data_IF_382044468965
#
_entry.id   IF_382044468965
#
_cell.length_a   1.000
_cell.length_b   1.000
_cell.length_c   1.000
_cell.angle_alpha   90.00
_cell.angle_beta   90.00
_cell.angle_gamma   90.00
#
_symmetry.space_group_name_H-M   'P 1'
#
loop_
_entity.id
_entity.type
_entity.pdbx_description
1 polymer ?
#
# COMPACT_ATOMS: atom_id res chain seq x y z
N UNK A 1 43.93 25.06 -10.32
CA UNK A 1 42.65 25.44 -9.47
C UNK A 1 41.68 24.57 -9.62
N UNK A 2 40.67 25.52 -11.10
CA UNK A 2 39.70 24.76 -11.17
C UNK A 2 39.18 23.17 -11.59
N UNK A 3 40.08 21.94 -11.56
CA UNK A 3 39.90 20.56 -11.84
C UNK A 3 39.99 20.23 -10.26
N UNK A 4 40.73 20.53 -9.02
CA UNK A 4 40.53 20.69 -7.78
C UNK A 4 39.08 20.59 -6.84
N UNK A 5 39.01 22.11 -7.31
CA UNK A 5 37.40 22.23 -6.67
C UNK A 5 36.41 21.50 -7.40
N UNK A 6 36.49 21.18 -8.77
CA UNK A 6 35.62 20.01 -9.52
C UNK A 6 35.55 18.22 -8.29
N UNK A 7 37.01 18.04 -8.30
CA UNK A 7 36.96 16.55 -7.96
C UNK A 7 36.73 17.25 -6.41
N UNK A 8 36.04 18.10 -5.47
CA UNK A 8 35.97 18.05 -4.13
C UNK A 8 34.27 18.16 -4.28
N UNK A 9 33.83 19.10 -5.30
CA UNK A 9 32.39 19.30 -5.72
C UNK A 9 31.95 17.95 -5.77
N UNK A 10 32.64 17.14 -6.62
CA UNK A 10 32.46 15.75 -6.98
C UNK A 10 31.96 14.51 -6.00
N UNK A 11 32.84 14.66 -5.76
CA UNK A 11 33.02 13.80 -4.09
C UNK A 11 32.17 14.54 -2.71
N UNK A 12 31.74 16.00 -2.47
CA UNK A 12 30.86 16.16 -1.50
C UNK A 12 29.43 15.61 -2.44
N UNK A 13 28.98 15.39 -3.32
CA UNK A 13 27.76 15.16 -4.40
C UNK A 13 27.51 14.16 -3.81
N UNK A 14 28.33 13.04 -4.22
CA UNK A 14 28.35 11.28 -4.40
C UNK A 14 27.89 11.22 -2.25
N UNK A 15 28.78 12.13 -1.63
CA UNK A 15 28.65 11.91 0.01
C UNK A 15 27.11 12.02 0.13
N UNK A 16 26.96 13.36 -0.50
CA UNK A 16 25.43 13.87 0.02
C UNK A 16 24.45 12.83 -0.37
N UNK A 17 24.74 12.23 -2.02
CA UNK A 17 24.10 11.40 -2.09
C UNK A 17 23.77 9.62 -1.72
N UNK A 18 24.93 9.43 -0.96
CA UNK A 18 24.90 8.52 -0.41
C UNK A 18 24.48 8.61 0.69
N UNK A 19 24.46 9.77 1.33
CA UNK A 19 23.51 9.50 3.06
C UNK A 19 22.29 9.81 2.98
N UNK A 20 21.83 10.25 1.64
CA UNK A 20 20.31 10.60 1.46
C UNK A 20 20.24 9.25 0.70
N UNK A 21 20.20 8.39 0.90
CA UNK A 21 20.32 6.49 0.23
C UNK A 21 20.50 5.94 1.81
N UNK A 22 21.21 6.46 2.41
CA UNK A 22 21.13 5.30 3.45
C UNK A 22 19.79 6.05 4.61
N UNK A 23 19.17 7.26 4.35
CA UNK A 23 18.36 7.61 5.57
C UNK A 23 17.15 7.07 4.74
N UNK A 24 16.95 6.96 3.54
CA UNK A 24 16.03 6.70 2.63
C UNK A 24 14.45 6.92 3.24
N UNK A 25 13.95 8.41 3.64
CA UNK A 25 12.83 8.78 4.21
C UNK A 25 11.70 7.51 4.04
N UNK A 26 10.96 7.57 4.70
CA UNK A 26 9.61 7.03 4.68
C UNK A 26 8.41 8.44 4.50
N UNK A 27 7.68 7.89 3.18
CA UNK A 27 7.16 9.01 3.10
C UNK A 27 5.20 7.90 3.39
N UNK A 28 4.27 8.65 3.39
CA UNK A 28 3.04 8.43 3.54
C UNK A 28 2.53 8.46 2.39
N UNK A 29 1.39 7.53 2.04
CA UNK A 29 1.10 7.22 0.57
C UNK A 29 -0.11 6.55 1.04
N UNK A 30 -1.36 7.25 0.33
CA UNK A 30 -3.08 7.20 0.35
C UNK A 30 -3.46 6.23 -0.84
N UNK A 31 -4.18 5.85 -0.36
CA UNK A 31 -5.12 4.74 -1.44
C UNK A 31 -6.53 5.06 -1.06
N UNK A 32 -7.12 5.20 -2.46
CA UNK A 32 -8.90 5.74 -2.23
C UNK A 32 -9.65 4.93 -3.25
N UNK A 33 -10.50 4.32 -2.48
CA UNK A 33 -11.39 3.63 -3.40
C UNK A 33 -12.86 4.37 -2.91
N UNK A 34 -13.68 5.16 -4.12
CA UNK A 34 -14.98 5.35 -3.75
C UNK A 34 -14.65 6.47 -2.74
N UNK A 35 -15.65 6.58 -1.53
CA UNK A 35 -15.62 7.44 -0.11
C UNK A 35 -14.94 6.61 0.77
N UNK A 36 -13.91 5.79 0.78
CA UNK A 36 -12.98 5.38 1.45
C UNK A 36 -11.38 5.13 0.91
N UNK A 37 -10.56 5.53 2.55
CA UNK A 37 -9.28 6.15 2.13
C UNK A 37 -8.47 5.03 3.27
N UNK A 38 -7.40 4.78 2.99
CA UNK A 38 -6.27 4.18 3.40
C UNK A 38 -5.03 4.71 3.73
N UNK A 39 -4.11 4.87 4.31
CA UNK A 39 -2.69 5.39 4.12
C UNK A 39 -1.80 4.05 4.80
N UNK A 40 -0.28 4.34 4.03
CA UNK A 40 0.13 3.73 3.76
C UNK A 40 2.02 3.68 3.69
N UNK A 41 2.76 3.35 4.46
CA UNK A 41 4.45 3.92 4.62
C UNK A 41 5.04 3.27 3.63
N UNK A 42 5.96 4.32 2.54
CA UNK A 42 6.86 3.71 1.68
C UNK A 42 7.96 4.05 1.51
N UNK A 43 9.47 3.92 1.43
CA UNK A 43 10.48 4.40 1.27
C UNK A 43 11.01 5.16 -0.15
N UNK A 44 11.74 6.24 -0.08
CA UNK A 44 12.27 7.03 -1.24
C UNK A 44 12.55 5.99 -2.29
N UNK A 45 13.31 5.16 -1.59
CA UNK A 45 14.14 4.30 -2.74
C UNK A 45 13.79 2.87 -2.85
N UNK A 46 12.31 2.29 -2.45
CA UNK A 46 11.69 1.18 -1.92
C UNK A 46 12.70 0.08 -1.42
N UNK A 47 12.13 -0.64 -0.81
CA UNK A 47 12.19 -1.62 0.49
C UNK A 47 11.10 -2.74 0.00
N UNK A 48 12.07 -3.90 0.17
CA UNK A 48 11.45 -5.40 0.07
C UNK A 48 10.24 -5.75 1.10
N UNK A 49 10.03 -4.81 2.25
CA UNK A 49 8.74 -4.82 3.36
C UNK A 49 7.79 -4.21 2.80
N UNK A 50 7.76 -3.53 1.83
CA UNK A 50 6.82 -2.30 1.27
C UNK A 50 5.69 -2.98 0.72
N UNK A 51 5.69 -4.46 0.24
CA UNK A 51 4.68 -4.58 -0.07
C UNK A 51 3.26 -5.02 1.17
N UNK A 52 4.08 -5.47 2.35
CA UNK A 52 3.21 -5.73 3.40
C UNK A 52 2.76 -4.41 3.38
N UNK A 53 3.20 -3.40 3.40
CA UNK A 53 2.71 -2.25 4.12
C UNK A 53 1.09 -1.48 2.71
N UNK A 54 1.80 -1.96 1.79
CA UNK A 54 0.84 -1.82 0.86
C UNK A 54 -0.31 -2.79 1.08
N UNK A 55 -0.12 -4.06 1.33
CA UNK A 55 -1.06 -4.97 1.30
C UNK A 55 -2.09 -4.38 2.20
N UNK A 56 -0.99 -4.34 4.01
CA UNK A 56 -2.46 -3.75 4.68
C UNK A 56 -2.66 -2.82 4.30
N UNK A 57 -2.23 -1.37 3.61
CA UNK A 57 -3.66 0.00 3.44
C UNK A 57 -4.32 -0.58 2.38
N UNK A 58 -4.39 -1.52 1.71
CA UNK A 58 -5.52 -2.48 0.96
C UNK A 58 -6.34 -3.65 2.14
N UNK A 59 -5.78 -4.24 3.03
CA UNK A 59 -7.07 -4.62 4.05
C UNK A 59 -7.92 -3.79 4.26
N UNK A 60 -7.19 -2.45 4.91
CA UNK A 60 -7.79 -1.69 5.67
C UNK A 60 -8.88 -0.92 4.89
N UNK A 61 -8.60 -0.43 3.98
CA UNK A 61 -9.22 -0.20 2.25
C UNK A 61 -10.80 -1.13 2.22
N UNK A 62 -10.59 -2.19 2.21
CA UNK A 62 -11.74 -3.16 2.03
C UNK A 62 -12.40 -3.47 3.24
N UNK A 63 -11.57 -3.14 4.30
CA UNK A 63 -12.77 -3.36 5.58
C UNK A 63 -13.61 -2.14 5.86
N UNK A 64 -13.25 -0.55 5.52
CA UNK A 64 -13.76 0.09 5.23
C UNK A 64 -15.19 0.01 3.96
N UNK A 65 -14.44 -0.59 2.76
CA UNK A 65 -15.61 -0.68 1.42
C UNK A 65 -16.77 -1.61 2.22
N UNK A 66 -16.11 -2.93 3.13
CA UNK A 66 -17.03 -3.99 3.38
C UNK A 66 -18.50 -3.11 4.57
N UNK A 67 -17.58 -1.74 5.58
CA UNK A 67 -18.36 -1.27 6.38
C UNK A 67 -19.74 -0.75 5.58
N UNK A 68 -19.59 0.37 4.09
CA UNK A 68 -20.28 0.74 3.37
C UNK A 68 -21.09 -0.29 2.63
N UNK A 69 -20.65 -1.50 2.26
CA UNK A 69 -21.45 -2.72 0.89
C UNK A 69 -22.23 -2.87 2.39
N UNK A 70 -22.08 -3.28 3.64
CA UNK A 70 -22.96 -3.95 4.64
C UNK A 70 -23.95 -2.75 4.84
N UNK A 71 -23.91 -1.87 5.07
CA UNK A 71 -25.07 -0.63 5.46
C UNK A 71 -25.53 -0.36 3.93
N UNK A 72 -25.24 -0.54 2.96
CA UNK A 72 -25.72 0.32 1.48
C UNK A 72 -26.22 -0.76 0.72
N UNK A 73 -25.97 -1.93 0.44
CA UNK A 73 -25.92 -3.21 -0.05
C UNK A 73 -25.39 -3.07 -1.61
N UNK A 74 -24.77 -1.40 -1.89
CA UNK A 74 -24.93 -0.68 -3.35
C UNK A 74 -23.37 -1.51 -3.95
N UNK A 75 -23.52 -2.50 -5.17
CA UNK A 75 -23.02 -2.84 -6.02
C UNK A 75 -21.54 -2.16 -6.18
N UNK A 76 -21.40 -1.09 -6.22
CA UNK A 76 -20.14 -0.09 -6.53
C UNK A 76 -18.94 -0.74 -5.36
N UNK A 77 -19.41 -0.85 -4.45
CA UNK A 77 -18.78 -1.05 -3.09
C UNK A 77 -18.37 -2.89 -3.52
N UNK A 78 -19.41 -3.53 -3.91
CA UNK A 78 -18.93 -4.96 -4.02
C UNK A 78 -17.36 -5.01 -5.12
N UNK A 79 -18.00 -4.21 -6.42
CA UNK A 79 -17.04 -3.98 -7.35
C UNK A 79 -15.76 -4.10 -6.94
N UNK A 80 -15.64 -3.28 -6.02
CA UNK A 80 -14.07 -2.13 -5.58
C UNK A 80 -13.17 -3.61 -4.49
N UNK A 81 -14.20 -4.31 -3.57
CA UNK A 81 -14.08 -5.33 -2.93
C UNK A 81 -13.64 -6.22 -3.75
N UNK A 82 -14.15 -6.62 -4.53
CA UNK A 82 -13.91 -7.27 -5.77
C UNK A 82 -12.37 -7.41 -6.60
N UNK A 83 -12.18 -6.47 -6.92
CA UNK A 83 -11.48 -6.25 -7.14
C UNK A 83 -9.55 -6.35 -6.31
N UNK A 84 -9.99 -5.78 -4.99
CA UNK A 84 -8.96 -5.63 -4.18
C UNK A 84 -8.58 -7.80 -4.05
N UNK A 85 -9.51 -8.06 -3.67
CA UNK A 85 -9.63 -9.41 -3.58
C UNK A 85 -8.84 -10.47 -4.72
N UNK A 86 -9.09 -10.13 -6.00
CA UNK A 86 -8.62 -10.21 -6.71
C UNK A 86 -6.63 -9.77 -7.56
N UNK A 87 -6.64 -8.67 -6.65
CA UNK A 87 -5.03 -8.01 -6.36
C UNK A 87 -3.99 -9.26 -6.00
N UNK A 88 -4.89 -9.74 -4.71
CA UNK A 88 -4.14 -10.24 -3.59
C UNK A 88 -4.04 -12.03 -3.13
N UNK A 89 -5.14 -11.90 -3.69
CA UNK A 89 -5.53 -13.66 -3.33
C UNK A 89 -6.90 -14.46 -4.81
N UNK A 90 -6.91 -15.31 -4.87
CA UNK A 90 -7.62 -16.36 -5.40
C UNK A 90 -8.19 -15.99 -7.06
N UNK A 91 -7.87 -16.49 -8.16
CA UNK A 91 -8.45 -17.36 -9.13
C UNK A 91 -9.67 -17.01 -9.66
N UNK A 92 -10.80 -17.28 -8.43
CA UNK A 92 -12.12 -17.56 -8.60
C UNK A 92 -13.13 -16.32 -7.55
N UNK A 93 -12.67 -15.18 -8.08
CA UNK A 93 -12.93 -14.22 -7.56
C UNK A 93 -14.56 -13.95 -7.85
N UNK A 94 -15.43 -14.79 -8.59
CA UNK A 94 -16.68 -14.56 -9.62
C UNK A 94 -17.77 -15.55 -8.41
N UNK A 95 -16.98 -16.72 -7.44
CA UNK A 95 -17.58 -17.62 -6.54
C UNK A 95 -17.60 -16.95 -5.33
N UNK A 96 -17.02 -15.43 -5.21
CA UNK A 96 -16.99 -15.61 -3.83
C UNK A 96 -18.39 -14.34 -3.29
N UNK A 97 -18.83 -14.91 -2.15
CA UNK A 97 -19.75 -14.36 -1.38
C UNK A 97 -19.45 -12.98 -0.47
N UNK A 98 -19.74 -12.18 -1.00
CA UNK A 98 -19.53 -10.44 -0.56
C UNK A 98 -20.01 -10.45 0.94
N UNK A 99 -21.69 -10.91 1.22
CA UNK A 99 -21.84 -10.20 2.17
C UNK A 99 -21.08 -11.65 3.39
N UNK A 100 -20.69 -12.48 2.87
CA UNK A 100 -19.90 -13.57 4.14
C UNK A 100 -18.52 -12.85 4.18
N UNK A 101 -17.93 -12.29 3.14
CA UNK A 101 -16.72 -11.62 3.28
C UNK A 101 -16.99 -10.15 4.07
N UNK A 102 -17.70 -9.52 4.28
CA UNK A 102 -17.75 -8.22 4.39
C UNK A 102 -18.45 -9.10 6.00
N UNK A 103 -19.20 -9.67 6.66
CA UNK A 103 -19.33 -10.22 7.81
C UNK A 103 -17.99 -10.70 8.48
N UNK A 104 -17.41 -11.10 7.67
CA UNK A 104 -16.18 -11.69 8.25
C UNK A 104 -14.93 -10.81 8.47
N UNK A 105 -14.74 -9.48 7.74
CA UNK A 105 -13.93 -8.98 7.06
C UNK A 105 -12.14 -9.11 7.91
N UNK A 106 -12.70 -8.77 9.14
CA UNK A 106 -11.22 -9.07 9.73
C UNK A 106 -10.44 -10.24 9.62
N UNK A 107 -10.95 -11.44 9.38
CA UNK A 107 -10.72 -12.54 8.85
C UNK A 107 -10.24 -12.34 7.49
N UNK A 108 -11.46 -11.91 6.82
CA UNK A 108 -10.93 -11.82 5.16
C UNK A 108 -9.28 -11.08 4.94
N UNK A 109 -9.54 -10.01 5.50
CA UNK A 109 -8.68 -8.75 5.38
C UNK A 109 -7.36 -8.51 6.48
N UNK A 110 -7.03 -9.85 6.81
CA UNK A 110 -5.85 -9.55 7.72
C UNK A 110 -4.62 -9.48 7.43
N UNK A 111 -4.25 -8.70 7.86
CA UNK A 111 -2.37 -8.03 7.61
C UNK A 111 -1.60 -9.23 7.58
N UNK A 112 -0.58 -8.96 6.42
CA UNK A 112 0.77 -9.56 6.28
C UNK A 112 1.20 -9.04 7.53
N UNK A 113 2.28 -9.65 8.43
CA UNK A 113 3.62 -9.37 8.81
C UNK A 113 4.70 -9.74 8.25
N UNK A 114 5.49 -8.92 8.61
CA UNK A 114 7.47 -9.66 8.39
C UNK A 114 7.25 -10.13 9.46
N UNK A 115 8.08 -11.17 9.30
CA UNK A 115 8.87 -11.42 10.57
C UNK A 115 10.52 -11.12 10.62
#
# INVERSE_FOLDING_TARGET
>A
MKKKTWIILTLSIILALGIFWLINPKISKEITALDCEATYQMSLFGREYEGFNYHNGKMDLSKCLCEKYSVSKDEKYQLEIKKIIKEFEYDKTDELNIDEICKNSETYFAYWYYE
#
